data_IF_718189548591
#
_entry.id   IF_718189548591
#
_cell.length_a   1.000
_cell.length_b   1.000
_cell.length_c   1.000
_cell.angle_alpha   90.00
_cell.angle_beta   90.00
_cell.angle_gamma   90.00
#
_symmetry.space_group_name_H-M   'P 1'
#
loop_
_entity.id
_entity.type
_entity.pdbx_description
1 polymer ?
#
# COMPACT_ATOMS: atom_id res chain seq x y z
N UNK A 1 -39.30 25.74 49.74
CA UNK A 1 -38.73 26.13 48.86
C UNK A 1 -37.30 26.59 48.96
N UNK A 2 -36.45 25.89 49.06
CA UNK A 2 -35.14 26.00 48.53
C UNK A 2 -33.60 25.18 48.93
N UNK A 3 -34.57 23.69 49.08
CA UNK A 3 -33.99 22.40 49.55
C UNK A 3 -34.05 21.28 48.23
N UNK A 4 -33.91 22.09 46.66
CA UNK A 4 -33.86 21.49 45.91
C UNK A 4 -33.00 21.92 44.59
N UNK A 5 -31.89 22.53 45.49
CA UNK A 5 -30.66 22.97 44.88
C UNK A 5 -29.88 22.04 44.61
N UNK A 6 -29.62 21.29 45.64
CA UNK A 6 -28.58 20.83 45.31
C UNK A 6 -28.07 18.94 45.46
N UNK A 7 -29.16 18.88 43.98
CA UNK A 7 -29.08 17.42 43.08
C UNK A 7 -28.99 17.46 41.79
N UNK A 8 -28.41 18.71 41.50
CA UNK A 8 -27.85 18.81 39.71
C UNK A 8 -26.00 18.94 39.83
N UNK A 9 -25.77 18.31 40.75
CA UNK A 9 -23.96 18.26 40.89
C UNK A 9 -23.93 16.64 40.93
N UNK A 10 -24.45 16.27 39.93
CA UNK A 10 -24.26 14.32 39.76
C UNK A 10 -23.82 14.66 38.23
N UNK A 11 -22.53 15.47 37.68
CA UNK A 11 -22.31 14.18 36.48
C UNK A 11 -20.49 15.02 36.69
N UNK A 12 -19.99 15.06 37.40
CA UNK A 12 -18.36 15.11 37.19
C UNK A 12 -17.69 13.63 36.02
N UNK A 13 -17.88 14.26 35.08
CA UNK A 13 -17.55 13.09 34.04
C UNK A 13 -15.61 13.26 34.01
N UNK A 14 -15.52 12.34 35.18
CA UNK A 14 -13.74 12.13 35.51
C UNK A 14 -13.69 11.82 34.08
N UNK A 15 -13.29 12.83 32.86
CA UNK A 15 -11.87 12.18 32.11
C UNK A 15 -11.14 11.82 32.15
N UNK A 16 -10.94 10.68 32.67
CA UNK A 16 -9.01 10.26 32.93
C UNK A 16 -8.92 9.93 31.56
N UNK A 17 -7.67 11.05 31.25
CA UNK A 17 -6.99 11.39 30.04
C UNK A 17 -5.95 10.07 30.45
N UNK A 18 -6.51 9.26 29.79
CA UNK A 18 -5.11 8.03 29.68
C UNK A 18 -3.73 8.66 29.03
N UNK A 19 -3.17 9.30 29.49
CA UNK A 19 -1.76 9.65 29.23
C UNK A 19 -1.48 8.41 27.88
N UNK A 20 -1.47 8.84 26.60
CA UNK A 20 -0.52 7.92 25.32
C UNK A 20 0.04 8.21 25.26
N UNK A 21 1.14 7.02 25.20
CA UNK A 21 2.34 7.15 25.01
C UNK A 21 2.57 8.18 23.64
N UNK A 22 3.62 9.12 23.67
CA UNK A 22 3.73 9.66 22.08
C UNK A 22 4.35 8.87 20.83
N UNK A 23 3.65 9.03 19.62
CA UNK A 23 4.26 7.83 18.90
C UNK A 23 6.08 8.53 18.36
N UNK A 24 6.18 9.32 18.73
CA UNK A 24 7.89 9.09 18.48
C UNK A 24 8.53 8.34 19.40
N UNK A 25 7.93 8.43 20.83
CA UNK A 25 8.71 7.96 22.04
C UNK A 25 8.52 5.91 21.31
N UNK A 26 7.13 5.41 21.25
CA UNK A 26 7.34 4.31 20.56
C UNK A 26 7.81 3.96 19.14
N UNK A 27 7.98 4.80 18.43
CA UNK A 27 8.83 4.41 17.52
C UNK A 27 10.66 4.12 17.93
N UNK A 28 10.94 5.37 18.94
CA UNK A 28 12.32 5.29 19.62
C UNK A 28 12.44 3.65 20.18
N UNK A 29 11.89 3.31 20.92
CA UNK A 29 11.37 1.98 21.54
C UNK A 29 11.76 1.02 20.65
N UNK A 30 10.75 0.97 19.49
CA UNK A 30 10.68 -0.57 19.08
C UNK A 30 12.31 -0.47 17.90
N UNK A 31 12.81 0.72 17.59
CA UNK A 31 13.76 0.71 16.91
C UNK A 31 15.04 0.27 18.26
N UNK A 32 14.94 0.81 18.97
CA UNK A 32 15.63 0.10 20.03
C UNK A 32 16.36 -1.25 20.17
N UNK A 33 14.58 -2.09 20.48
CA UNK A 33 14.37 -3.40 20.85
C UNK A 33 14.76 -4.19 19.46
N UNK A 34 14.53 -3.30 18.40
CA UNK A 34 14.73 -4.30 17.02
C UNK A 34 16.64 -4.54 16.82
N UNK A 35 17.04 -3.37 17.24
CA UNK A 35 18.45 -3.44 17.43
C UNK A 35 19.30 -3.97 17.92
N UNK A 36 18.42 -4.45 19.49
CA UNK A 36 19.25 -5.31 20.09
C UNK A 36 18.76 -7.18 20.82
N UNK A 37 18.12 -6.92 18.84
CA UNK A 37 17.73 -8.09 18.58
C UNK A 37 16.29 -8.56 19.40
N UNK A 38 15.49 -8.29 20.09
CA UNK A 38 14.29 -8.17 20.59
C UNK A 38 13.35 -7.89 19.35
N UNK A 39 13.03 -8.82 18.62
CA UNK A 39 12.20 -8.91 17.12
C UNK A 39 10.62 -8.68 17.52
N UNK A 40 10.51 -9.20 18.65
CA UNK A 40 9.33 -9.35 19.43
C UNK A 40 8.28 -8.54 19.53
N UNK A 41 9.26 -7.80 20.94
CA UNK A 41 9.31 -6.78 21.43
C UNK A 41 8.78 -5.06 20.73
N UNK A 42 9.75 -5.32 19.56
CA UNK A 42 9.89 -4.22 18.48
C UNK A 42 8.74 -4.51 17.39
N UNK A 43 8.00 -5.69 17.28
CA UNK A 43 7.11 -5.97 16.47
C UNK A 43 5.64 -4.98 17.10
N UNK A 44 5.22 -5.39 18.65
CA UNK A 44 4.41 -4.68 19.90
C UNK A 44 4.80 -3.68 19.09
N UNK A 45 5.80 -2.68 19.49
CA UNK A 45 5.79 -0.86 19.64
C UNK A 45 5.41 -0.97 18.06
N UNK A 46 5.93 -1.33 16.87
CA UNK A 46 5.26 -0.70 15.87
C UNK A 46 3.91 -1.35 15.55
N UNK A 47 3.43 -2.58 15.80
CA UNK A 47 2.03 -2.40 15.77
C UNK A 47 1.36 -1.49 16.04
N UNK A 48 1.80 -1.01 17.50
CA UNK A 48 0.68 -0.04 18.21
C UNK A 48 1.18 1.49 17.62
N UNK A 49 1.95 1.77 16.86
CA UNK A 49 1.97 2.92 15.74
C UNK A 49 0.76 2.90 14.61
N UNK A 50 0.45 2.08 14.31
CA UNK A 50 -0.81 1.36 13.07
C UNK A 50 -1.82 2.60 13.63
N UNK A 51 -2.34 2.41 14.99
CA UNK A 51 -3.72 3.47 15.87
C UNK A 51 -3.34 4.95 15.01
N UNK A 52 -1.97 5.67 14.87
CA UNK A 52 -1.71 6.74 15.06
C UNK A 52 -1.37 6.91 13.43
N UNK A 53 -1.43 6.14 12.26
CA UNK A 53 -1.11 6.50 10.56
C UNK A 53 -0.26 5.45 10.72
N UNK A 54 -0.95 5.34 8.87
CA UNK A 54 0.09 4.21 8.22
C UNK A 54 0.76 4.95 7.20
N UNK A 55 2.49 4.09 7.32
CA UNK A 55 3.03 4.58 6.35
C UNK A 55 4.00 3.74 5.70
N UNK A 56 4.55 3.51 4.67
CA UNK A 56 5.46 2.34 3.88
C UNK A 56 6.34 2.36 5.22
N UNK A 57 7.41 3.16 5.85
CA UNK A 57 8.24 2.81 6.83
C UNK A 57 7.84 1.44 7.99
N UNK A 58 6.65 2.33 8.27
CA UNK A 58 5.69 1.38 9.37
C UNK A 58 5.65 0.04 9.14
N UNK A 59 5.19 -0.37 7.85
CA UNK A 59 4.65 -1.78 7.50
C UNK A 59 6.46 -2.36 6.85
N UNK A 60 7.49 -1.85 6.29
CA UNK A 60 8.49 -2.34 6.48
C UNK A 60 9.52 -3.09 7.82
N UNK A 61 8.97 -1.66 8.83
CA UNK A 61 9.78 -2.27 9.85
C UNK A 61 8.84 -3.47 10.65
N UNK A 62 7.69 -3.29 10.50
CA UNK A 62 6.82 -4.82 11.38
C UNK A 62 6.87 -5.80 10.18
N UNK A 63 7.37 -5.83 8.69
CA UNK A 63 7.45 -6.65 8.05
C UNK A 63 8.81 -7.44 8.23
N UNK A 64 9.96 -6.24 8.21
CA UNK A 64 11.38 -6.93 8.87
C UNK A 64 11.40 -7.24 10.65
N UNK A 65 10.71 -7.02 11.51
CA UNK A 65 10.04 -8.15 12.51
C UNK A 65 9.47 -9.02 12.12
N UNK A 66 8.60 -9.67 11.40
CA UNK A 66 7.81 -10.70 11.36
C UNK A 66 8.82 -11.78 10.36
N UNK A 67 10.03 -11.18 9.28
CA UNK A 67 11.09 -11.75 8.73
C UNK A 67 12.14 -12.58 10.03
N UNK A 68 12.56 -11.55 10.77
CA UNK A 68 13.21 -12.16 11.62
C UNK A 68 12.63 -13.06 12.74
N UNK A 69 11.59 -13.00 13.08
CA UNK A 69 10.79 -14.02 13.94
C UNK A 69 10.51 -15.17 12.96
N UNK A 70 10.51 -15.16 11.88
CA UNK A 70 10.19 -16.53 10.76
C UNK A 70 8.43 -16.79 10.50
N UNK A 71 7.25 -15.57 10.58
CA UNK A 71 6.48 -15.58 10.08
C UNK A 71 6.74 -14.94 8.35
N UNK A 72 7.16 -15.48 7.93
CA UNK A 72 7.45 -14.87 6.22
C UNK A 72 6.49 -14.80 5.47
N UNK A 73 5.17 -15.63 5.91
CA UNK A 73 3.89 -14.67 5.15
C UNK A 73 3.17 -13.41 5.87
N UNK A 74 3.19 -13.11 7.18
CA UNK A 74 3.28 -11.97 7.59
C UNK A 74 4.53 -10.87 7.18
N UNK A 75 5.73 -10.90 7.09
CA UNK A 75 6.82 -10.49 6.42
C UNK A 75 6.30 -10.16 5.08
N UNK A 76 5.66 -11.20 4.15
CA UNK A 76 5.25 -10.75 2.84
C UNK A 76 3.82 -9.94 2.71
N UNK A 77 3.29 -9.64 3.91
CA UNK A 77 1.79 -9.15 3.88
C UNK A 77 2.06 -7.69 3.91
N UNK A 78 3.21 -7.48 4.85
CA UNK A 78 3.93 -6.25 4.97
C UNK A 78 4.64 -5.21 4.03
N UNK A 79 5.62 -6.43 3.80
CA UNK A 79 6.13 -5.80 2.50
C UNK A 79 5.39 -5.45 1.32
N UNK A 80 4.18 -5.65 0.66
CA UNK A 80 3.47 -5.57 -0.08
C UNK A 80 2.75 -4.45 0.13
N UNK A 81 2.12 -4.12 1.75
CA UNK A 81 1.52 -3.09 2.08
C UNK A 81 2.34 -1.80 1.88
N UNK A 82 3.57 -1.96 2.11
CA UNK A 82 4.83 -0.79 2.52
C UNK A 82 5.16 -0.63 0.60
N UNK A 83 5.17 -1.69 -0.41
CA UNK A 83 5.10 -1.07 -1.87
C UNK A 83 4.01 -0.71 -2.10
N UNK A 84 2.98 -0.68 -1.79
CA UNK A 84 1.31 -0.55 -2.62
C UNK A 84 1.58 1.42 -1.97
N UNK A 85 2.42 1.90 -0.48
CA UNK A 85 2.52 3.28 -0.42
C UNK A 85 4.04 3.40 -0.63
N UNK A 86 4.89 2.66 -1.33
CA UNK A 86 6.44 3.31 -1.63
C UNK A 86 6.72 2.45 -2.67
N UNK A 87 5.97 2.21 -4.21
CA UNK A 87 5.86 1.44 -5.52
C UNK A 87 7.37 1.91 -6.36
N UNK A 88 8.21 2.78 -6.12
CA UNK A 88 9.23 3.06 -6.35
C UNK A 88 10.44 2.49 -5.73
N UNK A 89 10.34 1.72 -4.01
CA UNK A 89 11.36 1.70 -3.58
C UNK A 89 11.88 0.35 -3.80
N UNK A 90 13.24 0.20 -4.16
CA UNK A 90 14.17 -1.19 -4.71
C UNK A 90 14.33 -1.74 -3.36
N UNK A 91 14.85 -1.57 -2.09
CA UNK A 91 15.22 -1.91 -1.00
C UNK A 91 14.00 -2.80 -0.67
N UNK A 92 13.12 -2.15 -0.55
CA UNK A 92 11.38 -2.86 -0.36
C UNK A 92 11.11 -4.09 -1.55
N UNK A 93 11.27 -4.17 -2.83
CA UNK A 93 11.38 -4.65 -3.68
C UNK A 93 12.06 -6.18 -3.11
N UNK A 94 13.71 -5.48 -3.18
CA UNK A 94 13.96 -6.44 -3.06
C UNK A 94 14.05 -7.20 -1.47
N UNK A 95 13.35 -7.19 -0.60
CA UNK A 95 13.36 -7.46 0.99
C UNK A 95 12.01 -8.28 0.70
N UNK A 96 10.82 -7.76 -0.33
CA UNK A 96 9.82 -8.73 -0.58
C UNK A 96 10.28 -10.22 -1.20
N UNK A 97 11.02 -9.75 -2.34
CA UNK A 97 11.90 -10.51 -3.09
C UNK A 97 12.50 -12.03 -2.56
N UNK A 98 13.56 -11.57 -1.11
CA UNK A 98 13.42 -12.46 -0.13
C UNK A 98 13.12 -13.46 0.75
N UNK A 99 11.91 -12.46 1.28
CA UNK A 99 10.86 -13.20 1.75
C UNK A 99 10.24 -14.07 0.77
N UNK A 100 9.63 -13.80 -0.45
CA UNK A 100 8.72 -14.98 -0.97
C UNK A 100 9.34 -16.45 -1.45
N UNK A 101 11.22 -15.53 -2.00
CA UNK A 101 12.15 -17.03 -2.02
C UNK A 101 11.97 -18.13 -0.70
N UNK A 102 12.13 -17.34 -0.16
CA UNK A 102 11.61 -18.44 1.94
C UNK A 102 10.21 -19.21 1.95
N UNK A 103 9.12 -18.77 1.42
CA UNK A 103 7.79 -18.96 0.76
C UNK A 103 7.82 -20.70 0.42
N UNK A 104 6.89 -21.29 0.34
CA UNK A 104 6.71 -23.20 -0.30
C UNK A 104 6.59 -22.83 -1.69
N UNK A 105 5.89 -22.04 -1.80
CA UNK A 105 4.79 -22.24 -3.13
C UNK A 105 5.93 -20.97 -3.48
N UNK A 106 6.72 -21.04 -5.35
CA UNK A 106 7.19 -20.19 -6.00
C UNK A 106 6.60 -20.10 -6.75
N UNK A 107 5.65 -19.18 -6.84
CA UNK A 107 4.64 -19.12 -8.09
C UNK A 107 5.44 -18.22 -9.17
N UNK A 108 5.53 -18.27 -10.40
CA UNK A 108 6.75 -17.68 -11.12
C UNK A 108 5.58 -16.73 -11.77
N UNK A 109 5.91 -15.32 -11.69
CA UNK A 109 5.03 -14.63 -12.48
C UNK A 109 5.36 -14.61 -13.84
N UNK A 110 4.21 -14.82 -14.75
CA UNK A 110 4.31 -14.53 -16.37
C UNK A 110 5.67 -13.82 -16.18
N UNK A 111 6.61 -13.67 -17.65
CA UNK A 111 7.44 -13.36 -17.70
C UNK A 111 6.80 -11.97 -18.64
N UNK A 112 7.15 -11.20 -17.47
CA UNK A 112 6.12 -9.28 -18.44
C UNK A 112 7.86 -9.29 -18.85
N UNK A 113 7.69 -8.45 -20.59
CA UNK A 113 8.59 -8.05 -21.11
C UNK A 113 9.68 -7.24 -19.69
N UNK A 114 11.05 -7.48 -20.23
CA UNK A 114 11.77 -6.20 -18.95
C UNK A 114 11.44 -4.91 -18.77
N UNK A 115 10.84 -4.48 -20.56
CA UNK A 115 9.89 -3.07 -20.64
C UNK A 115 9.15 -2.84 -20.13
N UNK A 116 7.81 -3.58 -20.09
CA UNK A 116 7.00 -3.56 -19.17
C UNK A 116 7.11 -3.29 -17.48
N UNK A 117 8.24 -3.73 -17.16
CA UNK A 117 8.73 -3.79 -15.49
C UNK A 117 8.98 -2.58 -15.45
N UNK A 118 9.98 -1.89 -16.23
CA UNK A 118 10.56 -0.88 -16.28
C UNK A 118 9.65 0.48 -16.39
N UNK A 119 8.48 0.28 -17.43
CA UNK A 119 7.33 1.36 -17.53
C UNK A 119 6.55 1.22 -16.05
N UNK A 120 6.22 0.13 -15.39
CA UNK A 120 5.56 0.07 -14.69
C UNK A 120 6.65 1.02 -12.78
N UNK A 121 7.94 0.41 -13.18
CA UNK A 121 8.59 1.36 -12.12
C UNK A 121 9.00 3.14 -12.53
N UNK A 122 8.68 3.73 -13.94
CA UNK A 122 8.81 4.68 -14.01
C UNK A 122 7.39 5.40 -13.96
N UNK A 123 6.37 4.60 -14.03
CA UNK A 123 4.83 4.64 -13.73
C UNK A 123 4.56 4.94 -12.05
N UNK A 124 5.09 3.95 -11.42
CA UNK A 124 4.83 4.13 -10.01
C UNK A 124 5.27 5.53 -8.91
N UNK A 125 6.54 6.10 -10.31
CA UNK A 125 6.85 7.48 -9.38
C UNK A 125 7.82 7.10 -8.01
N UNK A 126 8.71 7.97 -7.57
CA UNK A 126 9.11 7.55 -6.71
C UNK A 126 8.77 7.74 -4.97
N UNK A 127 7.43 8.01 -4.94
CA UNK A 127 6.45 8.24 -3.58
C UNK A 127 4.87 8.18 -4.41
N UNK A 128 4.09 7.73 -3.73
CA UNK A 128 2.73 7.67 -4.06
C UNK A 128 2.06 9.26 -4.37
N UNK A 129 2.77 10.86 -4.14
CA UNK A 129 1.95 11.36 -4.58
C UNK A 129 3.00 12.00 -5.77
N UNK A 130 3.85 11.62 -6.02
CA UNK A 130 4.98 11.76 -7.31
C UNK A 130 4.50 12.58 -7.96
N UNK A 131 3.32 11.88 -9.47
CA UNK A 131 2.93 12.36 -10.20
C UNK A 131 1.90 13.56 -10.17
N UNK A 132 1.47 13.32 -9.09
CA UNK A 132 0.33 14.58 -8.42
C UNK A 132 1.09 16.21 -7.68
N UNK A 133 2.38 15.76 -7.79
CA UNK A 133 3.21 17.21 -7.74
C UNK A 133 3.88 17.45 -8.81
N UNK A 134 4.16 16.17 -9.83
CA UNK A 134 4.21 17.14 -11.31
C UNK A 134 2.84 17.78 -11.67
N UNK A 135 2.17 17.11 -11.60
CA UNK A 135 0.76 17.95 -12.82
C UNK A 135 0.95 19.26 -11.75
N UNK A 136 0.73 19.05 -10.88
CA UNK A 136 0.17 20.46 -9.96
C UNK A 136 1.30 21.63 -10.37
N UNK A 137 2.40 21.15 -10.49
CA UNK A 137 3.71 22.05 -10.75
C UNK A 137 3.70 22.53 -12.19
N UNK A 138 3.14 21.68 -13.28
CA UNK A 138 2.98 22.24 -14.42
C UNK A 138 1.96 22.93 -14.88
N UNK A 139 1.00 22.47 -13.97
CA UNK A 139 -0.64 23.69 -14.29
C UNK A 139 0.04 24.98 -13.82
N UNK A 140 0.72 25.26 -13.22
CA UNK A 140 0.87 26.54 -12.34
C UNK A 140 1.70 27.29 -13.05
N UNK A 141 2.78 26.62 -13.84
CA UNK A 141 3.80 26.77 -14.81
C UNK A 141 3.36 27.36 -15.91
N UNK A 142 2.59 26.49 -16.35
CA UNK A 142 1.26 26.96 -17.46
C UNK A 142 0.27 28.14 -17.70
N UNK A 143 -0.43 28.54 -16.56
CA UNK A 143 -0.71 29.66 -16.30
C UNK A 143 0.13 30.82 -15.93
N UNK A 144 1.12 31.14 -15.59
CA UNK A 144 1.77 31.58 -15.52
C UNK A 144 2.63 31.98 -17.12
N UNK A 145 2.70 31.20 -18.47
CA UNK A 145 3.34 31.15 -19.29
C UNK A 145 2.05 31.77 -19.85
N UNK A 146 0.93 31.59 -20.04
CA UNK A 146 -0.25 31.99 -20.71
C UNK A 146 -0.84 33.25 -20.09
N UNK A 147 0.20 33.60 -18.51
CA UNK A 147 -0.66 35.02 -18.46
C UNK A 147 1.37 36.54 -18.92
N UNK A 148 2.09 35.48 -19.36
CA UNK A 148 3.06 35.96 -20.07
C UNK A 148 2.43 36.52 -21.28
N UNK A 149 1.92 35.62 -21.86
CA UNK A 149 1.71 35.71 -23.50
C UNK A 149 0.89 37.05 -23.71
N UNK A 150 -0.13 37.29 -22.69
CA UNK A 150 -0.77 38.60 -22.64
C UNK A 150 -0.25 39.99 -22.86
N UNK A 151 1.08 39.64 -22.11
CA UNK A 151 1.65 41.04 -22.16
C UNK A 151 2.87 41.26 -23.10
N UNK A 152 3.54 40.39 -23.85
CA UNK A 152 4.16 40.28 -24.71
C UNK A 152 3.80 40.55 -26.09
N UNK A 153 4.79 41.70 -26.64
CA UNK A 153 4.73 42.26 -27.73
C UNK A 153 5.03 41.74 -29.09
N UNK A 154 6.28 40.81 -28.72
CA UNK A 154 7.44 40.54 -29.88
C UNK A 154 6.52 39.36 -30.54
N UNK A 155 6.61 39.43 -31.23
CA UNK A 155 5.49 37.93 -32.06
C UNK A 155 6.57 36.69 -32.18
N UNK A 156 8.02 36.82 -32.04
CA UNK A 156 8.77 35.63 -32.41
C UNK A 156 8.74 35.12 -30.93
N UNK A 157 9.05 35.70 -29.56
CA UNK A 157 8.96 35.58 -28.44
C UNK A 157 7.76 34.68 -27.89
N UNK A 158 7.00 35.67 -27.91
CA UNK A 158 5.53 35.03 -27.99
C UNK A 158 4.65 33.38 -29.04
N UNK A 159 5.61 33.16 -29.71
CA UNK A 159 5.30 32.00 -30.74
C UNK A 159 5.95 31.10 -29.60
N UNK A 160 7.34 31.58 -29.23
CA UNK A 160 8.10 30.44 -28.15
C UNK A 160 7.75 29.97 -26.56
N UNK A 161 6.85 31.15 -26.21
CA UNK A 161 5.79 31.16 -24.88
C UNK A 161 4.69 30.31 -24.97
N UNK A 162 4.02 30.09 -26.51
CA UNK A 162 2.63 29.24 -26.59
C UNK A 162 3.08 27.91 -26.88
N UNK A 163 4.84 27.60 -27.56
CA UNK A 163 4.91 26.47 -27.41
C UNK A 163 5.42 26.05 -26.26
N UNK A 164 6.14 26.45 -24.94
CA UNK A 164 6.14 26.43 -24.01
C UNK A 164 4.93 25.71 -23.05
N UNK A 165 3.77 26.92 -23.39
CA UNK A 165 2.52 26.74 -22.64
C UNK A 165 1.89 25.34 -22.84
N UNK A 166 2.21 24.88 -24.49
CA UNK A 166 1.46 23.74 -24.70
C UNK A 166 1.99 22.17 -24.26
N UNK A 167 3.48 22.82 -23.98
CA UNK A 167 4.34 21.44 -23.21
C UNK A 167 4.13 21.60 -22.27
N UNK A 168 3.85 22.21 -21.24
CA UNK A 168 3.42 22.44 -19.94
C UNK A 168 2.22 21.40 -20.12
N UNK A 169 1.25 22.16 -20.53
CA UNK A 169 0.16 21.36 -20.12
C UNK A 169 -0.07 19.99 -20.69
N UNK A 170 0.47 19.33 -21.57
CA UNK A 170 0.61 18.30 -22.14
C UNK A 170 1.57 17.06 -21.02
N UNK A 171 2.37 17.82 -20.43
CA UNK A 171 3.26 17.25 -19.15
C UNK A 171 2.02 17.22 -18.06
N UNK A 172 1.14 18.19 -17.86
CA UNK A 172 0.61 18.50 -16.86
C UNK A 172 -0.92 17.22 -16.83
N UNK A 173 -1.43 17.15 -18.15
CA UNK A 173 -2.33 15.76 -18.85
C UNK A 173 -1.73 14.63 -19.01
N UNK A 174 -0.69 14.58 -19.02
CA UNK A 174 0.40 13.11 -18.70
C UNK A 174 0.54 12.77 -17.08
N UNK A 175 1.01 13.62 -16.59
CA UNK A 175 1.15 13.15 -14.98
C UNK A 175 0.15 13.40 -14.46
N UNK A 176 -0.93 13.73 -14.91
CA UNK A 176 -2.57 13.67 -14.22
C UNK A 176 -2.55 12.12 -14.47
N UNK A 177 -2.89 11.94 -15.71
CA UNK A 177 -3.07 10.57 -16.02
C UNK A 177 -2.18 9.39 -15.31
N UNK A 178 -0.68 9.81 -14.94
CA UNK A 178 -0.19 8.93 -14.62
C UNK A 178 -0.77 8.58 -12.76
N UNK A 179 -0.86 10.35 -12.15
CA UNK A 179 -1.37 10.17 -10.85
C UNK A 179 -2.62 9.24 -10.72
N UNK A 180 -3.89 9.48 -11.64
CA UNK A 180 -5.06 8.89 -11.52
C UNK A 180 -4.85 7.19 -12.01
N UNK A 181 -3.78 6.49 -12.56
CA UNK A 181 -3.29 5.43 -12.66
C UNK A 181 -2.78 4.83 -11.16
N UNK A 182 -2.17 5.75 -10.54
CA UNK A 182 -1.85 5.63 -9.05
C UNK A 182 -2.83 5.51 -8.19
N UNK A 183 -3.57 6.43 -8.32
CA UNK A 183 -4.76 6.29 -7.31
C UNK A 183 -5.53 5.10 -7.50
N UNK A 184 -5.74 4.46 -8.45
CA UNK A 184 -6.15 3.68 -8.86
C UNK A 184 -5.92 2.33 -8.25
N UNK A 185 -4.07 2.36 -8.67
CA UNK A 185 -3.72 1.20 -7.75
C UNK A 185 -3.11 1.15 -6.26
N UNK A 186 -3.43 2.25 -5.66
CA UNK A 186 -3.77 2.27 -4.53
C UNK A 186 -4.92 1.84 -3.93
N UNK A 187 -5.88 2.54 -4.73
CA UNK A 187 -7.15 1.69 -3.77
C UNK A 187 -7.60 0.69 -4.38
N UNK A 188 -6.63 -0.42 -5.13
CA UNK A 188 -6.88 -1.61 -5.42
C UNK A 188 -6.57 -2.36 -4.43
N UNK A 189 -7.62 -3.30 -3.54
CA UNK A 189 -7.98 -4.10 -2.56
C UNK A 189 -8.06 -5.62 -3.03
N UNK A 190 -7.75 -5.78 -4.15
CA UNK A 190 -8.21 -7.16 -5.01
C UNK A 190 -7.14 -8.12 -4.55
N UNK A 191 -6.16 -7.53 -4.05
CA UNK A 191 -4.78 -8.19 -3.35
C UNK A 191 -5.06 -9.08 -1.84
N UNK A 192 -4.14 -9.78 -1.80
CA UNK A 192 -4.38 -10.82 -0.48
C UNK A 192 -3.20 -11.91 -0.45
N UNK A 193 -3.05 -12.35 0.67
CA UNK A 193 -1.93 -13.52 1.10
C UNK A 193 -2.82 -14.43 1.54
N UNK A 194 -2.47 -15.37 1.37
CA UNK A 194 -3.16 -16.95 2.52
C UNK A 194 -2.11 -16.75 3.36
N UNK A 195 -3.15 -17.38 4.47
CA UNK A 195 -2.48 -17.18 5.99
C UNK A 195 -2.67 -18.43 6.32
N UNK A 196 -3.66 -19.40 6.05
CA UNK A 196 -3.69 -21.07 6.55
C UNK A 196 -2.26 -21.69 5.95
N UNK A 197 -1.94 -22.76 6.55
CA UNK A 197 -0.88 -23.59 6.24
C UNK A 197 -0.45 -24.33 4.85
N UNK A 198 -2.10 -24.81 4.34
CA UNK A 198 -2.10 -25.26 3.07
C UNK A 198 -3.98 -24.78 3.06
N UNK A 199 -4.34 -24.88 1.92
CA UNK A 199 -5.35 -25.11 1.18
C UNK A 199 -5.35 -25.57 -0.02
N UNK A 200 -6.13 -26.00 -0.42
CA UNK A 200 -7.47 -27.05 -1.35
C UNK A 200 -8.24 -25.68 -2.19
N UNK A 201 -7.58 -25.27 -3.43
CA UNK A 201 -7.99 -24.58 -4.33
C UNK A 201 -8.90 -25.16 -5.11
N UNK A 202 -10.11 -24.95 -5.70
CA UNK A 202 -11.24 -26.26 -6.31
C UNK A 202 -11.67 -25.58 -7.31
N UNK A 203 -12.59 -25.90 -8.40
CA UNK A 203 -13.06 -25.54 -9.60
C UNK A 203 -14.85 -25.22 -9.24
N UNK A 204 -15.04 -24.90 -8.60
CA UNK A 204 -16.64 -23.99 -7.64
C UNK A 204 -16.22 -24.00 -6.27
N UNK A 205 -17.29 -22.97 -6.04
CA UNK A 205 -17.58 -22.58 -4.83
C UNK A 205 -18.25 -23.69 -3.52
N UNK A 206 -17.98 -25.02 -3.64
CA UNK A 206 -18.35 -25.86 -2.79
C UNK A 206 -17.08 -26.81 -2.17
N UNK A 207 -17.20 -27.07 -1.23
CA UNK A 207 -16.22 -28.46 -0.89
C UNK A 207 -16.51 -29.54 -1.41
N UNK A 208 -16.91 -30.00 -2.13
CA UNK A 208 -17.38 -31.35 -3.02
C UNK A 208 -16.46 -31.23 -4.25
N UNK A 209 -16.86 -30.69 -4.97
CA UNK A 209 -15.95 -30.10 -6.30
C UNK A 209 -14.25 -30.34 -6.35
N UNK A 210 -13.94 -30.47 -7.92
CA UNK A 210 -12.62 -31.62 -7.69
C UNK A 210 -11.57 -30.04 -7.03
N UNK A 211 -10.78 -30.62 -6.68
CA UNK A 211 -9.51 -29.82 -6.05
C UNK A 211 -8.40 -30.02 -7.18
N UNK A 212 -8.15 -28.38 -8.47
CA UNK A 212 -7.30 -28.15 -9.26
C UNK A 212 -6.07 -27.92 -8.59
N UNK A 213 -5.35 -27.11 -7.15
CA UNK A 213 -4.65 -27.22 -6.93
C UNK A 213 -4.37 -27.09 -5.38
N UNK A 214 -3.38 -27.12 -5.05
CA UNK A 214 -2.77 -26.37 -3.28
C UNK A 214 -2.21 -25.57 -3.51
N UNK A 215 -2.48 -24.29 -2.62
CA UNK A 215 -1.64 -23.24 -2.13
C UNK A 215 -1.38 -23.40 -0.74
N UNK A 216 -0.14 -23.00 -0.06
CA UNK A 216 0.23 -22.64 1.51
C UNK A 216 0.23 -21.17 1.59
N UNK A 217 0.54 -21.01 3.36
CA UNK A 217 0.81 -19.87 3.96
C UNK A 217 1.73 -18.90 3.07
N UNK A 218 1.85 -17.60 2.68
CA UNK A 218 2.33 -16.56 1.91
C UNK A 218 2.27 -16.60 0.72
N UNK A 219 1.20 -16.99 0.01
CA UNK A 219 1.44 -17.27 -1.14
C UNK A 219 0.41 -16.42 -1.62
N UNK A 220 0.97 -14.97 -2.42
CA UNK A 220 -0.19 -13.76 -3.11
C UNK A 220 -1.20 -14.35 -3.94
N UNK A 221 -2.70 -13.80 -3.84
CA UNK A 221 -3.38 -13.96 -4.86
C UNK A 221 -4.23 -12.76 -4.80
N UNK A 222 -5.12 -12.53 -6.50
CA UNK A 222 -5.66 -11.65 -6.55
C UNK A 222 -7.35 -12.50 -6.36
N UNK A 223 -8.19 -11.48 -5.28
CA UNK A 223 -9.24 -11.98 -5.47
C UNK A 223 -10.44 -11.35 -6.45
N UNK A 224 -10.99 -12.02 -7.22
CA UNK A 224 -11.89 -12.10 -8.17
C UNK A 224 -13.29 -11.62 -7.82
N UNK A 225 -13.98 -12.97 -7.61
CA UNK A 225 -15.52 -12.97 -7.26
C UNK A 225 -15.33 -13.41 -6.02
N UNK A 226 -16.87 -13.04 -4.79
CA UNK A 226 -17.32 -13.65 -3.84
C UNK A 226 -18.34 -14.58 -4.23
N UNK A 227 -18.70 -15.78 -3.35
CA UNK A 227 -19.56 -16.44 -3.62
C UNK A 227 -19.67 -16.93 -2.39
N UNK A 228 -20.78 -16.27 -1.42
CA UNK A 228 -20.95 -16.97 -0.02
C UNK A 228 -19.83 -16.53 0.96
N UNK A 229 -18.99 -17.78 1.31
CA UNK A 229 -18.05 -17.91 2.34
C UNK A 229 -16.77 -18.27 1.35
N UNK A 230 -17.12 -18.37 -0.55
CA UNK A 230 -15.84 -18.51 -0.79
C UNK A 230 -15.57 -17.61 -1.95
N UNK A 231 -14.08 -17.32 -2.50
CA UNK A 231 -13.78 -16.25 -3.18
C UNK A 231 -12.90 -17.29 -4.21
N UNK A 232 -12.94 -16.29 -5.63
CA UNK A 232 -12.59 -17.06 -6.83
C UNK A 232 -11.46 -16.35 -6.63
N UNK A 233 -10.24 -16.73 -6.75
CA UNK A 233 -8.87 -16.07 -6.88
C UNK A 233 -8.35 -16.47 -7.83
N UNK A 234 -7.10 -15.53 -8.26
CA UNK A 234 -6.02 -15.91 -9.38
C UNK A 234 -4.62 -15.80 -8.93
N UNK A 235 -3.77 -16.75 -9.49
CA UNK A 235 -2.73 -16.60 -8.89
C UNK A 235 -1.50 -15.90 -10.34
N UNK A 236 -0.48 -15.61 -9.60
CA UNK A 236 0.28 -14.63 -10.80
C UNK A 236 0.60 -15.60 -12.08
N UNK A 237 0.62 -16.70 -12.01
CA UNK A 237 1.13 -17.30 -13.17
C UNK A 237 -0.26 -17.36 -14.10
N UNK A 238 -1.52 -16.65 -14.05
CA UNK A 238 -3.04 -16.73 -14.47
C UNK A 238 -3.88 -18.01 -14.09
N UNK A 239 -3.61 -19.08 -13.37
CA UNK A 239 -4.65 -19.94 -12.66
C UNK A 239 -5.39 -19.29 -12.07
N UNK A 240 -7.01 -19.82 -11.65
CA UNK A 240 -8.10 -19.71 -11.17
C UNK A 240 -8.29 -20.58 -10.56
N UNK A 241 -9.12 -20.22 -9.36
CA UNK A 241 -10.05 -20.91 -8.59
C UNK A 241 -10.48 -20.87 -7.22
N UNK A 242 -11.36 -21.58 -7.04
CA UNK A 242 -12.07 -21.48 -5.03
C UNK A 242 -11.30 -21.67 -4.00
N UNK A 243 -11.31 -20.74 -3.42
CA UNK A 243 -11.23 -20.89 -2.16
C UNK A 243 -11.97 -20.81 -0.46
N UNK A 244 -11.52 -21.09 0.43
CA UNK A 244 -12.45 -20.22 1.93
C UNK A 244 -11.66 -18.77 1.77
N UNK A 245 -12.76 -17.79 2.13
CA UNK A 245 -12.22 -16.54 2.77
C UNK A 245 -11.53 -16.08 3.48
N UNK A 246 -12.05 -16.98 4.72
CA UNK A 246 -11.01 -17.18 6.07
C UNK A 246 -9.45 -17.21 5.98
N UNK A 247 -9.47 -17.56 5.13
CA UNK A 247 -8.00 -18.38 4.81
C UNK A 247 -6.63 -16.78 4.45
N UNK A 248 -7.91 -15.36 3.79
CA UNK A 248 -7.03 -14.96 3.67
C UNK A 248 -7.21 -13.28 4.05
N UNK A 249 -5.91 -12.92 4.17
CA UNK A 249 -5.57 -11.44 4.61
C UNK A 249 -5.60 -10.27 3.24
N UNK A 250 -6.31 -9.33 3.39
CA UNK A 250 -6.13 -8.40 2.16
C UNK A 250 -5.16 -7.30 2.36
N UNK A 251 -4.33 -7.11 1.59
CA UNK A 251 -3.25 -6.61 1.23
C UNK A 251 -3.53 -4.73 1.38
#
# INVERSE_FOLDING_TARGET
MRTLSTLLLSLVMVMTSTASVPPDSLNAAAAKAYLAGDHATALVHYTALLEFGISSDLYYNIGNCHYKLGDIALATLHYERALKLAPGDEDLRANLELARARSKDRVNELPGSSLLAQWNRLAGGRDPDHWARISLWSVSVMFVLLAITLFLRATKLRRWVRIMTALSALLAVGAFAMASARHAAITDNTGAIVMVPKVDVRSEPNGTSTVLFVIHKGTKVQVLEHSGAWVEIKLANGTVGWMQEEGLTRI
#
